data_IF_206581473336
#
_entry.id   IF_206581473336
#
_cell.length_a   1.000
_cell.length_b   1.000
_cell.length_c   1.000
_cell.angle_alpha   90.00
_cell.angle_beta   90.00
_cell.angle_gamma   90.00
#
_symmetry.space_group_name_H-M   'P 1'
#
loop_
_entity.id
_entity.type
_entity.pdbx_description
1 polymer ?
#
# COMPACT_ATOMS: atom_id res chain seq x y z
N UNK A 1 -1.49 -8.43 0.78
CA UNK A 1 -1.05 -10.07 1.53
C UNK A 1 0.36 -9.63 1.80
N UNK A 2 1.49 -8.57 1.23
CA UNK A 2 2.38 -8.06 1.73
C UNK A 2 3.60 -9.32 1.23
N UNK A 3 3.45 -9.88 0.48
CA UNK A 3 4.46 -10.85 -0.14
C UNK A 3 5.67 -10.11 -0.39
N UNK A 4 6.89 -10.73 -0.08
CA UNK A 4 8.23 -10.69 -0.38
C UNK A 4 8.88 -10.50 -1.81
N UNK A 5 8.00 -11.23 -2.63
CA UNK A 5 7.99 -11.65 -4.35
C UNK A 5 6.97 -11.27 -4.92
N UNK A 6 6.99 -10.65 -6.14
CA UNK A 6 5.81 -10.93 -6.93
C UNK A 6 6.80 -10.79 -8.45
N UNK A 7 5.82 -11.20 -9.64
CA UNK A 7 6.19 -11.11 -10.61
C UNK A 7 5.32 -10.78 -12.35
N UNK A 8 5.89 -11.48 -13.67
CA UNK A 8 5.49 -11.44 -14.62
C UNK A 8 5.09 -13.05 -15.13
N UNK A 9 4.22 -13.39 -15.53
CA UNK A 9 3.88 -14.30 -16.23
C UNK A 9 3.49 -14.14 -17.99
N UNK A 10 3.62 -14.56 -18.72
CA UNK A 10 3.38 -15.17 -20.25
C UNK A 10 3.00 -16.23 -20.12
N UNK A 11 1.08 -15.90 -20.50
CA UNK A 11 0.20 -17.61 -20.90
C UNK A 11 -0.26 -17.51 -21.59
N UNK A 12 -1.00 -18.56 -22.35
CA UNK A 12 -2.06 -18.59 -23.17
C UNK A 12 -3.54 -18.01 -22.86
N UNK A 13 -4.15 -17.62 -23.73
CA UNK A 13 -5.23 -17.10 -23.38
C UNK A 13 -6.33 -18.39 -23.65
N UNK A 14 -7.02 -18.84 -22.28
CA UNK A 14 -8.40 -19.80 -22.40
C UNK A 14 -9.43 -19.39 -21.89
N UNK A 15 -10.60 -20.31 -21.79
CA UNK A 15 -12.03 -19.61 -21.37
C UNK A 15 -12.22 -19.14 -19.97
N UNK A 16 -11.11 -19.75 -19.17
CA UNK A 16 -10.97 -19.64 -17.63
C UNK A 16 -10.04 -18.29 -17.71
N UNK A 17 -10.72 -17.37 -16.59
CA UNK A 17 -9.70 -16.45 -16.62
C UNK A 17 -8.03 -16.81 -16.14
N UNK A 18 -7.32 -16.28 -16.38
CA UNK A 18 -5.85 -16.57 -16.22
C UNK A 18 -5.26 -17.79 -15.72
N UNK A 19 -6.16 -18.43 -16.61
CA UNK A 19 -5.79 -20.11 -16.23
C UNK A 19 -5.06 -21.05 -17.60
N UNK A 20 -4.30 -20.35 -18.64
CA UNK A 20 -3.78 -20.74 -19.33
C UNK A 20 -2.24 -21.07 -19.59
N UNK A 21 -1.59 -22.18 -19.73
CA UNK A 21 -0.16 -22.50 -19.68
C UNK A 21 0.64 -21.83 -19.97
N UNK A 22 0.94 -21.39 -18.82
CA UNK A 22 2.54 -20.79 -18.86
C UNK A 22 3.68 -20.62 -19.37
N UNK A 23 3.60 -19.90 -20.57
CA UNK A 23 5.11 -20.07 -21.35
C UNK A 23 6.62 -19.48 -20.90
N UNK A 24 6.53 -18.84 -19.85
CA UNK A 24 7.45 -17.95 -19.47
C UNK A 24 7.01 -16.93 -17.89
N UNK A 25 8.08 -16.91 -17.30
CA UNK A 25 7.89 -16.33 -16.43
C UNK A 25 8.73 -15.35 -15.47
N UNK A 26 9.06 -14.57 -15.03
CA UNK A 26 9.64 -13.33 -14.08
C UNK A 26 9.51 -12.94 -13.00
N UNK A 27 10.20 -13.02 -12.14
CA UNK A 27 10.32 -13.28 -10.36
C UNK A 27 11.04 -11.40 -10.08
N UNK A 28 10.44 -10.96 -8.94
CA UNK A 28 11.28 -10.21 -8.61
C UNK A 28 10.58 -9.51 -7.20
N UNK A 29 11.71 -9.11 -6.38
CA UNK A 29 11.53 -8.66 -5.02
C UNK A 29 10.79 -7.68 -5.08
N UNK A 30 9.89 -7.65 -3.82
CA UNK A 30 9.13 -6.38 -3.80
C UNK A 30 9.65 -5.60 -2.94
N UNK A 31 10.46 -4.54 -2.76
CA UNK A 31 11.02 -3.22 -2.34
C UNK A 31 10.06 -3.25 -1.23
N UNK A 32 10.17 -2.63 0.17
CA UNK A 32 9.39 -2.87 1.12
C UNK A 32 8.66 -0.85 1.25
N UNK A 33 9.29 0.01 0.61
CA UNK A 33 9.24 0.81 -0.40
C UNK A 33 8.49 1.42 -1.15
N UNK A 34 8.25 0.43 -2.32
CA UNK A 34 7.58 0.55 -3.62
C UNK A 34 6.76 0.79 -3.40
N UNK A 35 5.84 1.44 -4.17
CA UNK A 35 4.07 1.82 -4.18
C UNK A 35 3.86 1.11 -5.58
N UNK A 36 2.42 0.62 -5.64
CA UNK A 36 1.56 0.79 -6.78
C UNK A 36 1.87 0.79 -8.20
N UNK A 37 1.99 2.31 -8.41
CA UNK A 37 2.54 2.75 -9.90
C UNK A 37 3.46 2.45 -10.17
N UNK A 38 4.44 2.70 -8.95
CA UNK A 38 6.20 2.21 -9.56
C UNK A 38 6.34 0.72 -9.95
N UNK A 39 5.61 -0.29 -9.04
CA UNK A 39 5.99 -1.50 -9.28
C UNK A 39 5.10 -2.04 -10.75
N UNK A 40 4.16 -1.07 -10.67
CA UNK A 40 3.53 -1.61 -12.51
C UNK A 40 3.78 -0.90 -13.10
N UNK A 41 4.92 0.13 -13.22
CA UNK A 41 5.82 0.13 -14.21
C UNK A 41 6.85 -0.12 -14.68
N UNK A 42 7.22 -1.11 -13.62
CA UNK A 42 8.17 -1.98 -13.58
C UNK A 42 7.87 -3.35 -13.90
N UNK A 43 6.76 -3.94 -13.50
CA UNK A 43 6.24 -5.41 -14.25
C UNK A 43 6.20 -5.00 -15.47
N UNK A 44 5.49 -3.84 -15.52
CA UNK A 44 5.34 -3.77 -17.07
C UNK A 44 5.89 -3.69 -18.35
N UNK A 45 7.21 -2.93 -18.23
CA UNK A 45 8.40 -3.10 -18.59
C UNK A 45 9.15 -4.70 -18.65
N UNK A 46 9.07 -5.47 -18.06
CA UNK A 46 9.76 -6.50 -17.67
C UNK A 46 8.88 -7.57 -18.39
N UNK A 47 6.99 -7.58 -18.11
CA UNK A 47 6.19 -7.95 -19.10
C UNK A 47 7.00 -7.83 -20.55
N UNK A 48 7.11 -6.89 -20.61
CA UNK A 48 7.14 -6.62 -22.18
C UNK A 48 8.31 -7.36 -22.86
N UNK A 49 9.55 -6.83 -22.22
CA UNK A 49 10.86 -8.02 -22.76
C UNK A 49 10.85 -9.22 -22.78
N UNK A 50 10.01 -9.68 -21.45
CA UNK A 50 9.88 -10.99 -21.36
C UNK A 50 8.86 -11.48 -22.67
N UNK A 51 7.63 -10.67 -23.23
CA UNK A 51 6.79 -11.22 -24.07
C UNK A 51 7.61 -10.96 -25.62
N UNK A 52 8.43 -9.94 -26.10
CA UNK A 52 9.40 -9.63 -27.22
C UNK A 52 10.25 -10.99 -26.83
N UNK A 53 10.94 -11.54 -26.11
CA UNK A 53 11.88 -12.58 -26.04
C UNK A 53 10.91 -14.05 -26.55
N UNK A 54 9.95 -13.90 -26.14
CA UNK A 54 8.86 -15.55 -26.71
C UNK A 54 8.08 -15.20 -27.81
N UNK A 55 8.11 -14.32 -28.13
CA UNK A 55 7.22 -14.06 -29.70
C UNK A 55 7.96 -15.08 -30.80
N UNK A 56 8.95 -15.09 -31.18
CA UNK A 56 9.66 -16.03 -32.01
C UNK A 56 9.34 -17.78 -31.55
N UNK A 57 9.29 -17.99 -30.55
CA UNK A 57 8.65 -19.67 -30.16
C UNK A 57 7.31 -19.10 -30.10
N UNK A 58 6.87 -17.83 -30.01
CA UNK A 58 4.87 -18.39 -29.80
C UNK A 58 5.00 -18.39 -31.97
N UNK A 59 5.27 -17.56 -32.40
CA UNK A 59 5.24 -17.39 -34.08
C UNK A 59 5.60 -18.97 -35.15
N UNK A 60 6.72 -19.72 -34.26
CA UNK A 60 7.42 -20.89 -35.19
C UNK A 60 6.33 -22.01 -34.07
N UNK A 61 5.31 -21.80 -32.79
CA UNK A 61 4.40 -22.95 -32.58
C UNK A 61 5.22 -23.70 -31.91
N UNK A 62 6.49 -23.33 -31.30
CA UNK A 62 7.10 -24.56 -30.37
C UNK A 62 6.97 -24.15 -29.05
N UNK A 63 6.37 -22.72 -28.57
CA UNK A 63 6.08 -21.95 -27.57
C UNK A 63 5.01 -23.34 -26.91
N UNK A 64 4.03 -23.83 -26.92
CA UNK A 64 3.28 -24.60 -26.91
C UNK A 64 3.74 -26.02 -26.39
N UNK A 65 5.05 -26.57 -26.97
CA UNK A 65 5.54 -27.87 -25.94
C UNK A 65 6.11 -27.34 -24.93
N UNK A 66 6.55 -26.07 -24.95
CA UNK A 66 7.32 -25.74 -23.60
C UNK A 66 6.46 -25.30 -22.62
N UNK A 67 5.58 -25.15 -22.77
CA UNK A 67 4.14 -24.01 -21.97
C UNK A 67 4.09 -25.06 -20.92
N UNK A 68 3.71 -24.70 -19.38
CA UNK A 68 3.38 -25.50 -18.57
C UNK A 68 2.13 -25.66 -17.94
N UNK A 69 1.11 -26.08 -17.45
CA UNK A 69 -0.12 -25.90 -17.10
C UNK A 69 -0.24 -25.40 -15.82
N UNK A 70 -0.59 -24.27 -15.44
CA UNK A 70 -1.24 -24.23 -14.53
C UNK A 70 -1.65 -25.44 -13.00
N UNK A 71 -1.21 -25.45 -11.73
CA UNK A 71 -1.84 -25.86 -10.85
C UNK A 71 -3.31 -25.31 -9.97
N UNK A 72 -4.33 -25.39 -10.97
CA UNK A 72 -5.66 -25.38 -10.29
C UNK A 72 -5.54 -24.96 -8.81
N UNK A 73 -5.23 -25.95 -7.98
CA UNK A 73 -5.23 -26.08 -6.69
C UNK A 73 -4.20 -25.28 -5.90
N UNK A 74 -3.74 -24.84 -6.73
CA UNK A 74 -2.90 -23.66 -5.85
C UNK A 74 -3.17 -22.35 -6.35
N UNK A 75 -4.41 -22.08 -7.38
CA UNK A 75 -4.67 -20.59 -7.52
C UNK A 75 -4.97 -19.91 -6.65
N UNK A 76 -4.62 -18.98 -6.20
CA UNK A 76 -5.29 -17.47 -5.14
C UNK A 76 -6.02 -16.69 -6.18
N UNK A 77 -7.09 -15.71 -5.46
CA UNK A 77 -7.66 -14.67 -6.18
C UNK A 77 -7.70 -13.52 -5.95
N UNK A 78 -6.77 -12.58 -6.59
CA UNK A 78 -6.79 -10.79 -6.71
C UNK A 78 -8.15 -10.56 -6.93
N UNK A 79 -8.95 -10.08 -5.93
CA UNK A 79 -10.31 -9.21 -6.18
C UNK A 79 -9.79 -7.62 -6.55
N UNK A 80 -11.49 -7.42 -7.26
CA UNK A 80 -11.05 -6.00 -7.60
C UNK A 80 -11.00 -5.46 -6.60
N UNK A 81 -10.40 -4.11 -6.13
CA UNK A 81 -10.09 -3.20 -4.99
C UNK A 81 -11.85 -2.63 -5.17
N UNK A 82 -12.35 -2.29 -3.97
CA UNK A 82 -13.70 -1.17 -3.77
C UNK A 82 -13.05 -0.07 -3.34
N UNK A 83 -13.53 0.96 -3.49
CA UNK A 83 -13.56 2.90 -2.88
C UNK A 83 -13.35 2.54 -1.52
N UNK A 84 -14.18 1.69 -0.81
CA UNK A 84 -14.77 1.77 0.73
C UNK A 84 -13.23 1.06 1.01
N UNK A 85 -12.73 0.17 0.35
CA UNK A 85 -11.69 -0.53 1.13
C UNK A 85 -10.51 0.61 1.20
N UNK A 86 -10.70 2.01 1.14
CA UNK A 86 -8.87 3.01 1.28
C UNK A 86 -9.26 3.38 2.54
N UNK A 87 -10.71 3.52 3.90
CA UNK A 87 -10.17 3.06 5.01
C UNK A 87 -9.29 2.92 5.67
N UNK A 88 -8.63 3.34 6.35
CA UNK A 88 -7.30 2.75 7.29
C UNK A 88 -8.01 2.56 8.32
N UNK A 89 -8.01 1.65 9.44
CA UNK A 89 -8.19 1.59 11.01
C UNK A 89 -6.81 0.96 11.92
N UNK A 90 -6.75 1.97 12.47
CA UNK A 90 -5.25 1.76 13.57
C UNK A 90 -5.83 1.09 14.26
N UNK A 91 -6.81 -0.07 14.71
CA UNK A 91 -6.64 -1.26 15.25
C UNK A 91 -5.90 -2.00 14.23
N UNK A 92 -5.52 -1.94 13.09
CA UNK A 92 -4.47 -2.84 12.64
C UNK A 92 -2.73 -2.62 12.58
N UNK A 93 -2.32 -3.42 12.73
CA UNK A 93 -1.02 -3.79 12.77
C UNK A 93 -0.15 -2.59 12.07
N UNK A 94 1.10 -2.07 11.91
CA UNK A 94 1.79 -0.92 11.21
C UNK A 94 1.81 -1.21 10.05
N UNK A 95 2.52 -2.41 9.87
CA UNK A 95 3.18 -3.00 8.40
C UNK A 95 2.24 -3.12 7.68
N UNK A 96 0.44 -3.84 8.17
CA UNK A 96 -1.01 -4.23 7.53
C UNK A 96 -1.12 -2.63 7.15
N UNK A 97 -1.08 -1.67 7.84
CA UNK A 97 -1.40 0.07 7.70
C UNK A 97 -0.58 0.09 6.19
N UNK A 98 0.88 -0.24 6.29
CA UNK A 98 1.81 0.60 5.30
C UNK A 98 1.80 0.03 3.81
N UNK A 99 1.26 -1.42 4.08
CA UNK A 99 1.16 -1.85 2.95
C UNK A 99 0.18 -1.59 2.25
N UNK A 100 -0.96 -1.16 2.28
CA UNK A 100 -2.24 -0.70 2.54
C UNK A 100 -1.97 0.85 1.73
N UNK A 101 -1.22 1.59 2.68
CA UNK A 101 -0.82 2.97 1.60
C UNK A 101 0.28 3.05 0.54
N UNK A 102 0.91 1.57 0.37
CA UNK A 102 1.63 1.72 -0.59
C UNK A 102 1.42 1.16 -2.20
N UNK A 103 0.18 0.41 -1.80
CA UNK A 103 -0.67 -0.55 -2.57
C UNK A 103 -1.70 0.22 -3.17
N UNK A 104 -2.31 0.98 -2.19
CA UNK A 104 -3.73 1.76 -2.59
C UNK A 104 -3.11 3.30 -3.22
N UNK A 105 -1.69 3.57 -3.42
CA UNK A 105 -1.11 4.68 -4.16
C UNK A 105 -1.79 5.17 -5.45
N UNK A 106 -1.79 6.43 -5.34
CA UNK A 106 -2.95 6.37 -6.60
C UNK A 106 -4.15 6.41 -6.48
N UNK A 107 -4.55 4.89 -6.68
CA UNK A 107 -6.29 4.67 -6.67
C UNK A 107 -6.33 3.64 -5.79
N UNK A 108 -7.45 3.18 -4.89
CA UNK A 108 -8.54 4.30 -4.36
C UNK A 108 -7.61 5.40 -3.55
N UNK A 109 -6.28 5.53 -3.32
CA UNK A 109 -5.97 6.36 -2.02
C UNK A 109 -6.36 5.48 -0.69
N UNK A 110 -5.72 6.26 0.12
CA UNK A 110 -6.39 5.57 1.30
C UNK A 110 -6.74 6.50 2.61
N UNK A 111 -7.48 6.88 3.39
CA UNK A 111 -8.43 7.85 4.00
C UNK A 111 -8.33 7.00 5.57
N UNK A 112 -7.88 8.17 6.20
CA UNK A 112 -8.51 8.55 7.71
C UNK A 112 -9.14 9.30 8.36
N UNK A 113 -9.70 9.21 9.40
CA UNK A 113 -10.17 10.10 10.36
C UNK A 113 -9.69 10.02 11.28
N UNK A 114 -9.29 11.44 12.00
CA UNK A 114 -9.12 11.91 13.60
C UNK A 114 -9.84 12.98 14.15
N UNK A 115 -9.27 12.82 15.46
CA UNK A 115 -10.10 13.82 16.15
C UNK A 115 -9.18 14.80 16.62
N UNK A 116 -9.30 16.14 16.21
CA UNK A 116 -8.39 17.47 16.65
C UNK A 116 -8.93 18.07 17.72
N UNK A 117 -8.50 18.19 18.70
CA UNK A 117 -9.02 18.27 20.05
C UNK A 117 -8.10 19.72 20.37
N UNK A 118 -8.86 20.83 20.45
CA UNK A 118 -8.53 21.82 21.25
C UNK A 118 -8.45 22.26 23.04
N UNK A 119 -7.31 21.74 23.72
CA UNK A 119 -7.32 22.61 25.05
C UNK A 119 -7.45 23.72 25.24
N UNK A 120 -7.36 24.50 24.75
CA UNK A 120 -7.91 26.22 24.80
C UNK A 120 -9.43 26.61 25.08
N UNK A 121 -10.07 26.06 24.06
CA UNK A 121 -11.65 25.82 23.46
C UNK A 121 -12.51 24.87 23.65
N UNK A 122 -11.65 23.93 24.31
CA UNK A 122 -12.67 22.87 24.71
C UNK A 122 -13.30 22.10 23.10
N UNK A 123 -13.13 22.48 22.21
CA UNK A 123 -13.99 22.03 21.06
C UNK A 123 -13.20 20.72 20.54
N UNK A 124 -13.93 19.85 19.83
CA UNK A 124 -13.05 18.23 19.08
C UNK A 124 -13.80 18.30 17.44
N UNK A 125 -13.07 18.56 16.81
CA UNK A 125 -13.53 18.10 15.58
C UNK A 125 -13.18 17.08 15.12
N UNK A 126 -13.73 16.26 14.16
CA UNK A 126 -13.45 15.22 13.35
C UNK A 126 -12.76 15.57 12.08
N UNK A 127 -11.78 14.59 11.34
CA UNK A 127 -10.88 15.36 10.32
C UNK A 127 -10.86 14.24 9.70
N UNK A 128 -11.42 14.05 8.48
CA UNK A 128 -11.11 13.42 7.27
C UNK A 128 -9.74 13.59 6.68
N UNK A 129 -9.17 13.00 6.55
CA UNK A 129 -7.43 13.04 5.86
C UNK A 129 -7.18 11.93 5.03
N UNK A 130 -6.57 12.14 4.10
CA UNK A 130 -5.69 10.85 3.18
C UNK A 130 -4.30 10.98 3.78
N UNK A 131 -4.10 9.62 3.80
CA UNK A 131 -2.70 9.02 4.34
C UNK A 131 -2.14 8.73 3.17
N UNK A 132 -0.57 9.68 2.76
CA UNK A 132 -0.46 9.45 1.56
C UNK A 132 1.38 8.94 1.43
N UNK A 133 2.29 9.17 2.02
CA UNK A 133 3.16 8.16 2.67
C UNK A 133 3.67 7.82 3.98
N UNK A 134 3.96 6.36 4.21
CA UNK A 134 4.43 6.39 5.24
C UNK A 134 5.52 5.05 5.69
N UNK A 135 5.92 5.02 7.12
CA UNK A 135 6.88 4.03 7.29
C UNK A 135 6.98 3.32 8.52
N UNK A 136 7.17 2.21 8.48
CA UNK A 136 7.23 1.35 9.82
C UNK A 136 8.08 1.13 11.06
N UNK A 137 7.55 2.42 12.25
CA UNK A 137 8.29 2.72 13.32
C UNK A 137 9.37 1.29 13.68
N UNK A 138 10.35 1.35 13.81
CA UNK A 138 11.65 0.46 14.30
C UNK A 138 11.68 0.17 15.83
N UNK A 139 11.56 1.44 16.40
CA UNK A 139 11.88 1.70 17.71
C UNK A 139 10.41 1.30 18.74
N UNK A 140 10.53 0.42 19.60
CA UNK A 140 9.74 0.03 20.64
C UNK A 140 9.12 0.75 21.95
N UNK A 141 10.15 1.94 21.73
CA UNK A 141 9.74 3.04 22.74
C UNK A 141 8.60 4.04 22.76
N UNK A 142 7.90 4.16 21.29
CA UNK A 142 6.74 4.57 21.05
C UNK A 142 5.65 4.58 22.33
N UNK A 143 5.30 3.01 22.73
CA UNK A 143 4.16 2.32 23.45
C UNK A 143 4.14 3.36 25.01
N UNK A 144 4.94 3.77 25.74
CA UNK A 144 4.72 4.49 26.96
C UNK A 144 4.06 5.86 26.22
N UNK A 145 3.42 6.57 25.66
CA UNK A 145 2.67 7.13 25.40
C UNK A 145 1.15 6.97 25.62
N UNK A 146 0.56 7.86 25.65
CA UNK A 146 -1.57 7.62 25.94
C UNK A 146 -1.64 6.89 24.26
N UNK A 147 -2.20 5.68 24.44
CA UNK A 147 -2.19 4.70 23.26
C UNK A 147 -3.32 5.30 22.03
N UNK A 148 -3.63 6.40 22.22
CA UNK A 148 -4.74 7.35 21.28
C UNK A 148 -4.25 8.39 20.77
N UNK A 149 -3.24 8.98 21.33
CA UNK A 149 -2.32 10.07 20.49
C UNK A 149 -1.56 9.93 19.28
N UNK A 150 -2.11 10.63 18.52
CA UNK A 150 -0.66 10.82 17.41
C UNK A 150 0.18 12.18 17.86
N UNK A 151 1.70 11.24 17.97
CA UNK A 151 2.69 12.43 18.42
C UNK A 151 3.45 12.73 17.06
N UNK A 152 4.64 13.46 17.29
CA UNK A 152 5.59 13.84 16.22
C UNK A 152 6.87 13.90 16.92
N UNK A 153 7.38 12.70 15.83
CA UNK A 153 8.95 12.71 16.08
C UNK A 153 9.33 12.40 14.60
N UNK A 154 10.58 13.13 14.96
CA UNK A 154 11.38 13.05 13.88
C UNK A 154 11.05 13.82 12.25
N UNK A 155 10.31 14.80 12.00
CA UNK A 155 9.46 14.74 11.11
C UNK A 155 8.65 14.23 10.43
N UNK A 156 7.97 12.90 11.63
CA UNK A 156 6.85 12.42 10.92
C UNK A 156 5.67 12.06 12.45
N UNK A 157 4.28 12.28 11.81
CA UNK A 157 3.09 11.73 12.78
C UNK A 157 3.43 10.61 13.05
N UNK A 158 3.10 9.87 14.43
CA UNK A 158 3.32 8.60 14.27
C UNK A 158 1.78 8.40 15.26
N UNK A 159 1.13 7.14 14.63
CA UNK A 159 -0.05 6.74 14.63
C UNK A 159 -0.01 5.37 15.71
N UNK A 160 -0.15 5.31 17.08
CA UNK A 160 -0.46 4.12 17.69
C UNK A 160 -1.29 3.20 17.13
N UNK A 161 -0.58 2.16 16.33
CA UNK A 161 -1.17 1.02 15.81
C UNK A 161 -1.72 -0.45 16.84
N UNK A 162 -2.60 -1.29 16.02
CA UNK A 162 -2.84 -2.36 16.51
C UNK A 162 -1.42 -3.76 17.11
N UNK A 163 -1.62 -4.09 18.00
CA UNK A 163 -0.19 -5.23 18.48
C UNK A 163 0.64 -4.54 18.84
N UNK A 164 0.80 -3.35 19.51
CA UNK A 164 1.73 -2.35 20.14
C UNK A 164 2.71 -1.95 18.97
N UNK A 165 2.14 -2.05 17.55
CA UNK A 165 3.05 -0.95 16.80
C UNK A 165 2.65 0.29 16.33
N UNK A 166 3.68 0.96 15.93
CA UNK A 166 3.35 2.42 14.97
C UNK A 166 4.02 2.57 14.13
N UNK A 167 2.84 3.34 13.60
CA UNK A 167 2.96 4.11 11.99
C UNK A 167 3.71 5.49 11.66
N UNK A 168 4.57 5.63 11.46
CA UNK A 168 5.00 6.88 10.83
C UNK A 168 4.40 7.32 9.64
N UNK A 169 3.51 8.85 9.68
CA UNK A 169 2.89 9.22 8.60
C UNK A 169 4.19 10.45 8.36
N UNK A 170 4.57 10.19 6.69
CA UNK A 170 4.81 11.69 6.54
C UNK A 170 4.53 12.30 5.57
N UNK A 171 3.21 11.89 4.86
CA UNK A 171 2.85 12.73 3.67
C UNK A 171 0.84 12.64 4.07
N UNK A 172 0.47 13.70 4.06
CA UNK A 172 -0.77 13.57 4.43
C UNK A 172 -1.56 14.85 3.73
N UNK A 173 -3.08 14.31 2.85
CA UNK A 173 -3.50 15.15 2.13
C UNK A 173 -5.13 15.68 2.68
N UNK A 174 -5.62 17.12 2.62
CA UNK A 174 -6.72 17.14 3.69
C UNK A 174 -7.33 17.53 2.33
N UNK A 175 -8.70 17.48 2.64
CA UNK A 175 -9.96 17.54 1.50
C UNK A 175 -9.73 18.42 0.49
N UNK A 176 -10.02 18.38 -0.39
CA UNK A 176 -9.71 19.31 -1.56
C UNK A 176 -8.32 20.37 -1.39
N UNK A 177 -7.39 19.93 -1.02
CA UNK A 177 -5.88 20.53 -0.91
C UNK A 177 -4.86 19.81 -1.10
N UNK A 178 -3.72 20.44 -1.83
CA UNK A 178 -2.63 19.76 -2.35
C UNK A 178 -2.20 18.13 -1.09
N UNK A 179 -1.30 17.66 -1.14
CA UNK A 179 -0.36 16.75 -0.17
C UNK A 179 0.53 17.61 0.28
N UNK A 180 0.54 17.39 1.62
CA UNK A 180 1.67 18.20 2.42
C UNK A 180 2.63 17.46 3.42
N UNK A 181 3.76 17.68 3.81
CA UNK A 181 4.41 16.85 4.45
C UNK A 181 4.35 16.80 6.37
N UNK A 182 4.48 16.02 6.60
CA UNK A 182 3.71 15.72 8.38
C UNK A 182 4.15 17.12 9.02
N UNK A 183 5.09 17.99 9.18
CA UNK A 183 5.73 19.04 9.51
C UNK A 183 4.81 20.14 9.45
N UNK A 184 4.91 20.28 8.20
CA UNK A 184 3.66 21.19 7.41
C UNK A 184 2.46 21.18 8.12
N UNK A 185 1.68 19.97 8.01
CA UNK A 185 0.38 19.49 8.57
C UNK A 185 0.38 19.64 10.36
N UNK A 186 1.29 19.54 11.45
CA UNK A 186 1.60 19.43 12.31
C UNK A 186 1.86 20.85 12.85
N UNK A 187 2.51 21.61 12.14
CA UNK A 187 2.78 23.30 12.29
C UNK A 187 1.20 24.20 12.19
N UNK A 188 0.42 23.51 11.30
CA UNK A 188 -0.74 23.91 11.32
C UNK A 188 -1.78 23.27 12.33
N UNK A 189 -1.54 23.01 13.18
CA UNK A 189 -2.49 22.47 14.43
C UNK A 189 -2.23 23.50 15.67
N UNK A 190 -1.35 24.34 15.54
CA UNK A 190 -1.42 25.61 16.22
C UNK A 190 -1.35 24.94 18.27
N UNK A 191 -0.64 23.74 18.54
CA UNK A 191 -1.26 22.95 19.71
C UNK A 191 -2.30 22.05 19.93
N UNK A 192 -2.55 22.45 19.22
CA UNK A 192 -4.08 21.17 18.84
C UNK A 192 -3.35 20.05 18.84
N UNK A 193 -4.63 19.30 19.84
CA UNK A 193 -4.12 17.82 19.68
C UNK A 193 -4.37 16.80 19.08
N UNK A 194 -4.16 15.41 18.34
CA UNK A 194 -4.80 14.29 17.37
C UNK A 194 -5.07 13.32 18.33
N UNK A 195 -5.96 12.69 18.09
CA UNK A 195 -6.50 11.70 18.35
C UNK A 195 -6.77 10.49 17.47
N UNK A 196 -6.21 9.23 17.29
CA UNK A 196 -6.78 7.86 16.16
C UNK A 196 -8.31 7.48 16.52
N UNK A 197 -9.00 7.64 15.43
CA UNK A 197 -10.47 7.45 15.69
C UNK A 197 -10.63 5.38 15.42
#
# INVERSE_FOLDING_TARGET
DGVEETGVSLAFTVRKLDAGAVIASKRFQVDDQIKAPELLSLLFSEGSKLLIRELPSIFDGSAKSKAVPQDDSKATLAPKIAPDEAWLSFDQEAFVLHNKVRAFAGWPGTRAKVLVLDDKSGQQNELELKIITTRICQSTEVLNGEQDYVTFKKGSLVFPCGGGTALEVLEVQLPGKKAIDATAFWNGLRGQKLKKL
#
